data_IF_099756143934
#
_entry.id   IF_099756143934
#
_cell.length_a   1.000
_cell.length_b   1.000
_cell.length_c   1.000
_cell.angle_alpha   90.00
_cell.angle_beta   90.00
_cell.angle_gamma   90.00
#
_symmetry.space_group_name_H-M   'P 1'
#
loop_
_entity.id
_entity.type
_entity.pdbx_description
1 polymer ?
#
# COMPACT_ATOMS: atom_id res chain seq x y z
N UNK A 1 -37.99 -16.53 -42.69
CA UNK A 1 -36.46 -16.02 -42.49
C UNK A 1 -35.53 -16.92 -41.86
N UNK A 2 -34.55 -17.19 -42.80
CA UNK A 2 -33.82 -18.66 -42.59
C UNK A 2 -33.16 -18.79 -41.58
N UNK A 3 -32.22 -19.95 -40.97
CA UNK A 3 -31.69 -20.12 -40.16
C UNK A 3 -30.15 -19.84 -40.02
N UNK A 4 -30.07 -18.81 -41.43
CA UNK A 4 -28.29 -18.15 -41.77
C UNK A 4 -28.54 -17.29 -41.38
N UNK A 5 -29.83 -16.02 -41.26
CA UNK A 5 -29.74 -15.11 -40.83
C UNK A 5 -29.68 -14.78 -39.30
N UNK A 6 -30.24 -15.36 -38.97
CA UNK A 6 -30.17 -15.68 -37.25
C UNK A 6 -28.53 -15.62 -36.80
N UNK A 7 -28.01 -16.50 -37.48
CA UNK A 7 -26.57 -17.08 -37.11
C UNK A 7 -25.27 -15.67 -37.90
N UNK A 8 -25.88 -15.45 -38.80
CA UNK A 8 -24.90 -14.43 -39.07
C UNK A 8 -25.41 -12.87 -38.22
N UNK A 9 -26.71 -12.58 -37.40
CA UNK A 9 -27.24 -11.87 -37.09
C UNK A 9 -26.40 -11.38 -34.74
N UNK A 10 -25.93 -13.14 -35.04
CA UNK A 10 -25.43 -13.44 -33.32
C UNK A 10 -24.14 -13.26 -33.57
N UNK A 11 -23.72 -13.89 -34.51
CA UNK A 11 -22.18 -13.21 -34.83
C UNK A 11 -21.53 -11.71 -34.74
N UNK A 12 -22.60 -11.07 -35.67
CA UNK A 12 -22.35 -9.83 -35.15
C UNK A 12 -22.55 -9.07 -34.03
N UNK A 13 -23.32 -9.21 -33.27
CA UNK A 13 -23.95 -9.09 -32.16
C UNK A 13 -22.50 -9.39 -30.93
N UNK A 14 -22.10 -10.87 -31.02
CA UNK A 14 -20.83 -11.54 -30.20
C UNK A 14 -19.56 -10.67 -30.68
N UNK A 15 -19.59 -10.13 -31.80
CA UNK A 15 -18.31 -9.17 -32.16
C UNK A 15 -18.26 -7.66 -31.68
N UNK A 16 -19.44 -7.24 -32.13
CA UNK A 16 -19.34 -6.18 -31.48
C UNK A 16 -19.51 -5.77 -29.90
N UNK A 17 -19.83 -6.82 -28.93
CA UNK A 17 -19.62 -7.29 -27.51
C UNK A 17 -18.57 -7.54 -27.35
N UNK A 18 -17.24 -8.50 -28.14
CA UNK A 18 -16.04 -8.11 -28.15
C UNK A 18 -15.44 -7.10 -28.28
N UNK A 19 -15.36 -6.98 -29.63
CA UNK A 19 -14.91 -5.05 -29.69
C UNK A 19 -15.33 -4.01 -28.49
N UNK A 20 -16.49 -4.01 -27.99
CA UNK A 20 -16.86 -3.21 -26.85
C UNK A 20 -16.03 -3.61 -26.24
N UNK A 21 -16.18 -4.13 -25.63
CA UNK A 21 -15.23 -5.28 -24.23
C UNK A 21 -13.80 -5.07 -24.23
N UNK A 22 -12.81 -4.70 -25.61
CA UNK A 22 -11.76 -4.84 -26.00
C UNK A 22 -11.07 -2.91 -26.45
N UNK A 23 -12.15 -2.57 -26.66
CA UNK A 23 -11.83 -0.78 -26.72
C UNK A 23 -12.00 -0.50 -25.19
N UNK A 24 -12.98 -0.50 -24.70
CA UNK A 24 -13.12 -0.08 -23.09
C UNK A 24 -11.81 -1.29 -22.34
N UNK A 25 -11.21 -1.72 -22.78
CA UNK A 25 -10.03 -2.29 -22.18
C UNK A 25 -9.11 -1.49 -22.47
N UNK A 26 -8.60 -1.49 -23.90
CA UNK A 26 -7.64 -0.41 -24.11
C UNK A 26 -7.65 1.06 -23.83
N UNK A 27 -9.12 1.95 -24.01
CA UNK A 27 -9.28 2.72 -23.60
C UNK A 27 -9.51 3.12 -22.29
N UNK A 28 -9.34 2.02 -21.52
CA UNK A 28 -8.77 2.56 -19.80
C UNK A 28 -7.36 2.96 -19.47
N UNK A 29 -6.56 2.53 -20.22
CA UNK A 29 -5.08 3.18 -20.02
C UNK A 29 -5.31 4.62 -20.41
N UNK A 30 -6.05 5.07 -21.98
CA UNK A 30 -6.02 5.80 -22.78
C UNK A 30 -6.02 7.13 -22.34
N UNK A 31 -6.55 7.84 -21.40
CA UNK A 31 -7.41 8.90 -21.00
C UNK A 31 -6.69 9.86 -20.23
N UNK A 32 -5.12 9.44 -19.56
CA UNK A 32 -4.99 10.62 -18.38
C UNK A 32 -3.24 9.97 -18.42
N UNK A 33 -2.33 10.11 -19.14
CA UNK A 33 -1.26 10.66 -19.07
C UNK A 33 -0.73 10.40 -17.45
N UNK A 34 -1.46 11.50 -16.49
CA UNK A 34 -1.24 11.29 -15.10
C UNK A 34 -1.82 10.17 -14.50
N UNK A 35 -2.84 9.53 -14.68
CA UNK A 35 -2.80 7.47 -14.10
C UNK A 35 -2.02 6.76 -14.58
N UNK A 36 -1.23 6.90 -15.13
CA UNK A 36 0.01 6.15 -15.77
C UNK A 36 1.07 6.57 -15.19
N UNK A 37 1.30 7.72 -14.80
CA UNK A 37 2.38 8.34 -14.25
C UNK A 37 2.48 8.33 -12.63
N UNK A 38 1.22 8.24 -11.83
CA UNK A 38 1.26 8.14 -10.70
C UNK A 38 1.54 6.76 -10.41
N UNK A 39 0.91 5.47 -10.97
CA UNK A 39 1.24 4.13 -11.06
C UNK A 39 2.91 3.93 -11.89
N UNK A 40 3.17 4.38 -11.94
CA UNK A 40 4.59 4.11 -12.63
C UNK A 40 5.43 4.60 -11.64
N UNK A 41 5.34 5.51 -10.90
CA UNK A 41 6.03 6.65 -9.84
C UNK A 41 6.18 5.65 -8.68
N UNK A 42 4.94 4.83 -8.44
CA UNK A 42 4.79 3.92 -7.30
C UNK A 42 5.24 2.72 -7.17
N UNK A 43 5.88 2.15 -8.50
CA UNK A 43 6.35 0.68 -8.78
C UNK A 43 7.85 1.55 -8.61
N UNK A 44 8.03 2.62 -9.39
CA UNK A 44 10.02 3.25 -9.28
C UNK A 44 10.29 3.62 -7.72
N UNK A 45 9.35 3.97 -6.85
CA UNK A 45 9.81 4.47 -5.33
C UNK A 45 10.32 3.38 -4.80
N UNK A 46 9.07 2.26 -5.32
CA UNK A 46 8.77 0.73 -4.48
C UNK A 46 10.16 0.00 -4.20
N UNK A 47 10.24 -0.05 -5.58
CA UNK A 47 11.81 -1.10 -6.40
C UNK A 47 12.85 -0.25 -5.41
N UNK A 48 12.78 0.87 -5.32
CA UNK A 48 14.38 1.97 -4.72
C UNK A 48 14.20 1.45 -3.52
N UNK A 49 13.00 1.65 -2.90
CA UNK A 49 13.16 1.90 -1.41
C UNK A 49 13.10 0.44 -0.74
N UNK A 50 12.80 -0.77 -1.63
CA UNK A 50 12.92 -1.65 -1.35
C UNK A 50 14.28 -2.88 -1.70
N UNK A 51 14.45 -2.09 -2.82
CA UNK A 51 16.06 -2.42 -3.03
C UNK A 51 16.97 -1.75 -1.68
N UNK A 52 16.96 -0.57 -0.74
CA UNK A 52 17.24 0.13 0.04
C UNK A 52 17.27 -0.42 1.52
N UNK A 53 16.24 -1.21 1.63
CA UNK A 53 15.69 -2.01 3.00
C UNK A 53 16.55 -3.42 2.77
N UNK A 54 16.65 -3.63 1.57
CA UNK A 54 17.36 -4.98 1.31
C UNK A 54 18.62 -4.81 1.85
N UNK A 55 19.08 -3.91 1.47
CA UNK A 55 20.40 -3.77 1.66
C UNK A 55 21.09 -3.38 2.89
N UNK A 56 20.03 -3.00 3.77
CA UNK A 56 20.33 -2.27 5.03
C UNK A 56 19.56 -3.74 5.61
N UNK A 57 19.04 -4.66 5.26
CA UNK A 57 18.91 -6.00 6.36
C UNK A 57 19.65 -6.91 5.80
N UNK A 58 20.42 -6.83 4.83
CA UNK A 58 21.65 -8.02 4.76
C UNK A 58 23.43 -7.39 5.28
N UNK A 59 23.28 -6.30 5.05
CA UNK A 59 24.11 -5.49 6.17
C UNK A 59 23.86 -5.78 7.64
N UNK A 60 22.38 -5.58 8.32
CA UNK A 60 21.94 -5.94 9.48
C UNK A 60 22.51 -7.21 9.89
N UNK A 61 21.92 -8.41 9.38
CA UNK A 61 22.18 -10.19 9.18
C UNK A 61 23.66 -10.43 9.55
N UNK A 62 24.88 -9.61 8.56
CA UNK A 62 25.84 -10.33 9.09
C UNK A 62 26.63 -9.74 10.18
N UNK A 63 25.94 -8.90 10.83
CA UNK A 63 26.04 -8.43 12.19
C UNK A 63 26.28 -9.06 13.64
N UNK A 64 27.49 -9.23 14.01
CA UNK A 64 27.39 -10.31 15.36
C UNK A 64 26.08 -9.90 16.02
N UNK A 65 25.64 -8.76 16.35
CA UNK A 65 24.67 -8.20 17.08
C UNK A 65 22.78 -9.01 16.24
N UNK A 66 23.11 -9.31 14.99
CA UNK A 66 21.97 -10.04 14.94
C UNK A 66 22.13 -11.62 15.31
N UNK A 67 23.46 -12.00 15.38
CA UNK A 67 23.66 -13.27 15.64
C UNK A 67 23.23 -13.63 17.22
N UNK A 68 23.48 -12.59 17.99
CA UNK A 68 23.53 -13.04 19.18
C UNK A 68 21.55 -12.36 20.01
N UNK A 69 20.71 -12.37 18.92
CA UNK A 69 19.28 -12.22 19.29
C UNK A 69 19.28 -10.60 19.63
N UNK A 70 20.10 -9.91 19.11
CA UNK A 70 19.98 -8.43 19.73
C UNK A 70 19.35 -7.48 18.97
N UNK A 71 18.37 -6.78 19.04
CA UNK A 71 17.25 -5.77 18.52
C UNK A 71 16.62 -6.28 17.32
N UNK A 72 16.09 -8.15 17.81
CA UNK A 72 15.13 -8.37 16.83
C UNK A 72 13.52 -7.47 16.85
N UNK A 73 13.73 -6.13 17.16
CA UNK A 73 12.85 -5.24 16.19
C UNK A 73 13.59 -4.71 15.17
N UNK A 74 14.80 -4.44 14.62
CA UNK A 74 14.85 -4.39 13.58
C UNK A 74 14.80 -4.79 12.28
N UNK A 75 14.60 -6.32 12.22
CA UNK A 75 14.01 -6.99 11.00
C UNK A 75 12.97 -6.64 10.70
N UNK A 76 12.21 -6.36 11.96
CA UNK A 76 10.44 -6.47 11.68
C UNK A 76 10.13 -5.15 11.15
N UNK A 77 11.00 -4.06 11.69
CA UNK A 77 10.61 -2.71 11.29
C UNK A 77 10.60 -2.49 9.88
N UNK A 78 12.20 -3.17 9.32
CA UNK A 78 12.43 -3.29 7.77
C UNK A 78 11.48 -4.32 7.27
N UNK A 79 11.23 -5.09 7.32
CA UNK A 79 10.00 -6.05 6.74
C UNK A 79 8.75 -5.37 6.77
N UNK A 80 8.15 -4.46 7.65
CA UNK A 80 6.72 -4.18 7.19
C UNK A 80 7.10 -2.92 6.72
N UNK A 81 8.04 -1.88 6.09
CA UNK A 81 7.97 -1.49 5.36
C UNK A 81 8.20 -1.83 4.32
N UNK A 82 8.84 -2.67 3.71
CA UNK A 82 8.61 -3.29 2.72
C UNK A 82 7.51 -3.70 1.83
N UNK A 83 6.51 -4.28 2.92
CA UNK A 83 5.36 -4.74 2.93
C UNK A 83 4.40 -3.47 2.78
N UNK A 84 4.72 -2.36 3.16
CA UNK A 84 4.24 -1.02 2.72
C UNK A 84 4.32 -0.46 1.66
N UNK A 85 5.25 -0.89 1.04
CA UNK A 85 5.81 -0.50 -0.44
C UNK A 85 5.01 -1.07 -1.27
N UNK A 86 4.84 -2.45 -0.92
CA UNK A 86 4.51 -3.39 -2.06
C UNK A 86 2.66 -2.97 -2.11
N UNK A 87 2.16 -2.83 -0.53
CA UNK A 87 0.35 -2.51 -0.79
C UNK A 87 0.67 -1.30 -1.43
N UNK A 88 1.41 -0.19 -1.30
CA UNK A 88 1.34 1.49 -1.86
C UNK A 88 0.91 1.04 -3.52
N UNK A 89 1.82 0.34 -4.00
CA UNK A 89 1.48 -0.04 -5.46
C UNK A 89 0.49 -0.74 -5.72
N UNK A 90 0.28 -1.52 -4.78
CA UNK A 90 -1.51 -2.44 -4.73
C UNK A 90 -2.34 -1.61 -4.76
N UNK A 91 -2.53 -0.09 -3.84
CA UNK A 91 -3.53 0.85 -4.06
C UNK A 91 -3.32 1.88 -4.34
N UNK A 92 -2.23 2.04 -5.67
CA UNK A 92 -2.37 3.02 -6.32
C UNK A 92 -2.76 2.37 -7.57
N UNK A 93 -2.43 1.08 -8.13
CA UNK A 93 -3.63 0.19 -8.98
C UNK A 93 -4.52 0.73 -8.94
N UNK A 94 -5.32 0.14 -8.09
CA UNK A 94 -6.83 -0.47 -7.44
C UNK A 94 -7.09 0.89 -7.44
N UNK A 95 -6.84 2.46 -6.83
CA UNK A 95 -7.64 3.78 -7.36
C UNK A 95 -7.41 3.79 -8.41
N UNK A 96 -6.15 4.03 -9.69
CA UNK A 96 -6.41 4.26 -10.98
C UNK A 96 -7.75 3.13 -11.46
N UNK A 97 -7.86 1.88 -11.31
CA UNK A 97 -8.12 0.83 -12.10
C UNK A 97 -9.84 1.54 -11.55
N UNK A 98 -10.29 1.64 -10.63
CA UNK A 98 -11.38 2.08 -9.99
C UNK A 98 -11.97 3.21 -10.68
N UNK A 99 -11.08 4.12 -11.06
CA UNK A 99 -11.42 5.92 -11.04
C UNK A 99 -11.99 6.07 -9.92
N UNK A 100 -11.40 6.11 -8.90
CA UNK A 100 -12.54 6.36 -7.64
C UNK A 100 -11.28 7.54 -7.16
N UNK A 101 -11.64 8.87 -6.85
CA UNK A 101 -11.18 10.25 -6.08
C UNK A 101 -10.84 9.58 -4.65
N UNK A 102 -11.89 9.01 -3.98
CA UNK A 102 -11.82 8.52 -2.75
C UNK A 102 -10.74 7.98 -2.79
N UNK A 103 -10.52 6.82 -3.18
CA UNK A 103 -9.42 6.05 -3.25
C UNK A 103 -7.36 6.61 -3.65
N UNK A 104 -7.82 7.45 -4.49
CA UNK A 104 -6.55 8.27 -4.64
C UNK A 104 -6.40 9.22 -3.50
N UNK A 105 -7.51 9.43 -2.95
CA UNK A 105 -7.45 10.43 -1.44
C UNK A 105 -6.35 9.68 -0.47
N UNK A 106 -7.40 8.36 -0.11
CA UNK A 106 -6.62 7.54 0.45
C UNK A 106 -4.75 6.63 0.19
N UNK A 107 -4.72 6.50 -1.22
CA UNK A 107 -3.15 6.54 -1.68
C UNK A 107 -2.31 7.52 -0.96
N UNK A 108 -2.75 9.04 -0.75
CA UNK A 108 -2.00 10.12 -0.84
C UNK A 108 -1.60 9.79 0.94
N UNK A 109 -3.08 10.05 1.40
CA UNK A 109 -2.92 9.94 3.17
C UNK A 109 -1.95 8.52 3.53
N UNK A 110 -2.10 7.48 2.80
CA UNK A 110 -1.50 5.80 2.90
C UNK A 110 0.10 6.59 2.53
N UNK A 111 0.89 7.11 1.72
CA UNK A 111 2.09 7.53 1.61
C UNK A 111 3.02 9.03 2.28
N UNK A 112 2.09 9.02 3.05
CA UNK A 112 1.86 10.47 3.82
C UNK A 112 2.04 9.67 5.65
N UNK A 113 1.53 8.63 5.35
CA UNK A 113 2.13 7.75 6.81
C UNK A 113 3.37 6.97 6.62
N UNK A 114 3.29 6.39 5.29
CA UNK A 114 5.15 5.93 4.92
C UNK A 114 5.90 6.83 5.09
N UNK A 115 5.75 7.92 4.86
CA UNK A 115 6.64 9.01 4.71
C UNK A 115 7.44 9.55 6.44
N UNK A 116 6.13 9.48 6.92
CA UNK A 116 6.17 9.50 8.64
C UNK A 116 6.99 8.11 9.11
N UNK A 117 6.79 7.25 8.64
CA UNK A 117 7.24 5.71 9.30
C UNK A 117 8.95 6.05 8.91
N UNK A 118 9.15 6.40 7.56
CA UNK A 118 10.48 6.17 7.45
C UNK A 118 11.68 7.28 8.30
N UNK A 119 10.68 8.42 8.70
CA UNK A 119 11.49 9.42 9.82
C UNK A 119 11.45 8.64 10.94
N UNK A 120 10.36 8.09 11.37
CA UNK A 120 10.10 7.17 12.49
C UNK A 120 11.59 6.22 13.05
N UNK A 121 11.68 4.94 12.10
CA UNK A 121 12.31 4.06 11.99
C UNK A 121 13.77 4.70 12.13
N UNK A 122 13.97 5.67 11.31
CA UNK A 122 15.53 5.99 11.99
C UNK A 122 15.55 6.21 13.31
N UNK A 123 14.61 6.80 14.22
CA UNK A 123 14.66 6.89 15.16
C UNK A 123 14.77 5.37 16.30
N UNK A 124 13.83 4.17 15.98
CA UNK A 124 13.96 3.04 16.38
C UNK A 124 15.04 2.37 16.10
N UNK A 125 15.80 2.53 14.74
CA UNK A 125 16.80 1.71 14.36
C UNK A 125 18.02 2.07 15.41
N UNK A 126 18.19 3.57 15.35
CA UNK A 126 19.13 4.17 16.32
C UNK A 126 18.92 3.73 17.62
N UNK A 127 18.14 3.76 18.19
CA UNK A 127 17.50 3.61 19.63
C UNK A 127 17.85 1.91 20.33
N UNK A 128 17.58 1.15 19.05
CA UNK A 128 18.20 -0.17 19.31
C UNK A 128 19.55 -0.49 19.01
N UNK A 129 20.47 0.29 18.57
CA UNK A 129 21.58 -0.04 17.81
C UNK A 129 22.18 0.48 18.54
N UNK A 130 21.98 1.53 20.40
CA UNK A 130 22.54 2.24 20.89
C UNK A 130 22.50 1.44 22.47
N UNK A 131 21.29 0.52 22.47
CA UNK A 131 21.26 -0.32 23.73
C UNK A 131 22.15 -1.40 23.44
N UNK A 132 23.12 -1.39 24.61
CA UNK A 132 23.93 -2.14 25.44
C UNK A 132 24.51 -3.32 24.14
N UNK A 133 26.15 -3.03 24.09
CA UNK A 133 27.00 -3.82 24.33
C UNK A 133 28.40 -3.36 23.36
N UNK A 134 29.49 -2.76 25.05
CA UNK A 134 30.83 -2.13 24.61
C UNK A 134 31.64 -2.89 23.80
N UNK A 135 31.34 -3.96 23.26
CA UNK A 135 32.01 -4.95 23.00
C UNK A 135 32.61 -5.01 21.42
N UNK A 136 32.06 -4.42 20.49
CA UNK A 136 32.23 -4.55 19.23
C UNK A 136 31.90 -3.10 18.47
N UNK A 137 32.63 -2.06 19.10
CA UNK A 137 32.08 -0.72 18.71
C UNK A 137 33.33 -0.22 17.35
N UNK A 138 34.40 -0.72 16.89
CA UNK A 138 34.85 -0.04 15.58
C UNK A 138 34.27 -0.81 14.80
N UNK A 139 34.45 -2.12 14.09
CA UNK A 139 33.74 -2.54 13.21
C UNK A 139 31.85 -2.30 12.66
N UNK A 140 31.69 -2.24 14.38
CA UNK A 140 30.13 -1.75 14.39
C UNK A 140 29.83 -0.04 14.33
N UNK A 141 30.81 0.69 14.24
CA UNK A 141 30.94 2.43 14.06
C UNK A 141 30.57 2.64 12.27
N UNK A 142 31.23 1.92 11.59
CA UNK A 142 31.41 2.19 9.79
C UNK A 142 30.22 1.60 9.72
N UNK A 143 29.28 0.56 10.03
CA UNK A 143 28.12 0.03 9.69
C UNK A 143 27.00 0.39 9.91
N UNK A 144 27.02 1.08 11.20
CA UNK A 144 26.09 2.31 11.81
C UNK A 144 26.19 3.54 10.44
N UNK A 145 27.04 4.06 10.13
CA UNK A 145 27.00 5.41 9.78
C UNK A 145 26.68 4.76 8.24
N UNK A 146 26.53 3.65 7.82
CA UNK A 146 26.74 3.04 6.93
C UNK A 146 24.76 3.17 6.31
N UNK A 147 24.26 2.67 7.34
CA UNK A 147 22.45 2.01 7.69
C UNK A 147 22.27 3.25 7.72
N UNK A 148 22.47 4.18 8.68
CA UNK A 148 22.07 5.52 8.54
C UNK A 148 22.00 6.63 7.76
N UNK A 149 22.80 6.55 6.96
CA UNK A 149 22.97 7.55 5.91
C UNK A 149 21.88 6.73 4.40
N UNK A 150 21.74 5.16 4.57
CA UNK A 150 20.90 4.58 3.70
C UNK A 150 19.37 5.37 4.01
N UNK A 151 19.07 5.05 5.33
CA UNK A 151 18.05 5.47 6.62
C UNK A 151 17.43 6.72 5.90
N UNK A 152 18.33 7.84 6.05
CA UNK A 152 17.82 9.25 5.51
C UNK A 152 17.78 9.11 3.96
N UNK A 153 18.58 8.55 3.02
CA UNK A 153 18.21 8.63 1.83
C UNK A 153 16.67 8.11 1.86
N UNK A 154 16.61 6.65 1.85
CA UNK A 154 15.01 6.78 2.12
C UNK A 154 13.61 7.23 2.23
N UNK A 155 14.14 8.19 3.71
CA UNK A 155 13.37 9.21 3.97
C UNK A 155 13.37 10.41 3.12
N UNK A 156 14.42 10.69 2.46
CA UNK A 156 14.46 11.81 1.45
C UNK A 156 13.97 11.49 -0.08
N UNK A 157 14.00 10.16 -0.24
CA UNK A 157 13.41 9.55 -1.29
C UNK A 157 11.57 9.60 -1.38
N UNK A 158 11.20 9.29 -0.10
CA UNK A 158 10.07 9.19 0.00
C UNK A 158 9.19 10.47 0.64
N UNK A 159 10.08 10.97 0.70
CA UNK A 159 9.56 12.43 0.54
C UNK A 159 9.29 13.34 -0.64
N UNK A 160 10.38 13.09 -1.38
CA UNK A 160 10.26 13.64 -2.71
C UNK A 160 9.13 13.22 -3.47
N UNK A 161 8.79 11.73 -3.65
CA UNK A 161 7.95 10.97 -4.10
C UNK A 161 6.43 11.47 -3.72
N UNK A 162 6.19 11.54 -2.54
CA UNK A 162 5.28 12.02 -1.84
C UNK A 162 5.02 13.79 -2.21
N UNK A 163 5.60 14.37 -2.32
CA UNK A 163 5.33 15.79 -2.95
C UNK A 163 4.88 15.52 -4.74
N UNK A 164 5.54 14.46 -5.58
CA UNK A 164 5.60 14.18 -6.64
C UNK A 164 3.72 13.92 -6.37
N UNK A 165 3.26 12.95 -5.58
CA UNK A 165 2.21 12.12 -5.47
C UNK A 165 1.03 13.36 -5.10
N UNK A 166 1.38 14.55 -4.62
CA UNK A 166 0.42 15.52 -3.90
C UNK A 166 0.22 15.64 -5.04
N UNK A 167 0.72 16.46 -6.25
CA UNK A 167 0.85 17.33 -7.50
C UNK A 167 -0.04 16.66 -8.27
N UNK A 168 0.19 15.13 -8.46
CA UNK A 168 -0.50 14.43 -9.81
C UNK A 168 -1.88 13.93 -8.88
N UNK A 169 -2.02 13.44 -7.97
CA UNK A 169 -3.08 13.73 -7.04
C UNK A 169 -4.03 14.68 -7.36
N UNK A 170 -3.53 15.86 -7.05
CA UNK A 170 -4.22 16.82 -7.31
C UNK A 170 -5.11 17.04 -8.67
N UNK A 171 -4.05 16.87 -9.94
CA UNK A 171 -4.73 16.93 -11.13
C UNK A 171 -5.53 15.72 -11.32
N UNK A 172 -5.22 14.53 -10.83
CA UNK A 172 -7.00 13.20 -10.96
C UNK A 172 -7.69 13.49 -10.44
N UNK A 173 -7.82 14.90 -9.13
CA UNK A 173 -8.84 15.09 -8.47
C UNK A 173 -9.82 15.73 -9.51
N UNK A 174 -9.29 17.03 -10.58
CA UNK A 174 -9.76 17.59 -11.25
C UNK A 174 -10.77 16.47 -12.56
N UNK A 175 -9.52 15.86 -12.73
CA UNK A 175 -9.78 14.76 -14.14
C UNK A 175 -11.26 13.97 -13.74
N UNK A 176 -10.67 13.22 -12.49
CA UNK A 176 -11.99 12.40 -11.87
C UNK A 176 -13.20 12.98 -11.39
N UNK A 177 -13.27 14.14 -10.82
CA UNK A 177 -14.20 15.17 -10.17
C UNK A 177 -15.45 15.29 -11.74
N UNK A 178 -14.90 16.02 -12.70
CA UNK A 178 -15.26 16.05 -13.89
C UNK A 178 -16.16 15.02 -14.45
N UNK A 179 -15.15 13.75 -14.69
CA UNK A 179 -16.35 12.38 -14.84
C UNK A 179 -17.29 12.37 -13.93
N UNK A 180 -16.99 12.12 -12.61
CA UNK A 180 -17.92 11.94 -11.96
C UNK A 180 -19.38 12.80 -11.78
N UNK A 181 -18.90 14.40 -12.22
CA UNK A 181 -20.09 15.20 -12.45
C UNK A 181 -20.97 14.69 -13.77
N UNK A 182 -20.47 14.27 -14.99
CA UNK A 182 -21.13 14.27 -15.99
C UNK A 182 -21.74 12.44 -16.01
N UNK A 183 -20.92 11.59 -15.43
CA UNK A 183 -21.96 10.38 -15.03
C UNK A 183 -23.28 10.13 -14.32
N UNK A 184 -23.28 10.85 -13.10
CA UNK A 184 -23.87 10.63 -12.41
C UNK A 184 -25.45 11.24 -12.33
N UNK A 185 -25.62 12.45 -12.84
CA UNK A 185 -26.30 13.38 -12.84
C UNK A 185 -26.55 14.55 -11.82
N UNK A 186 -28.14 14.81 -11.65
CA UNK A 186 -27.66 15.92 -10.62
C UNK A 186 -28.53 15.44 -9.43
N UNK A 187 -28.70 14.05 -9.16
CA UNK A 187 -29.72 13.87 -8.14
C UNK A 187 -28.33 13.49 -7.04
N UNK A 188 -28.94 14.22 -6.00
CA UNK A 188 -27.70 14.41 -4.80
C UNK A 188 -27.62 13.01 -3.62
N UNK A 189 -29.07 12.18 -4.14
CA UNK A 189 -29.51 11.05 -2.62
C UNK A 189 -28.48 9.85 -3.52
N UNK A 190 -28.54 9.44 -4.40
CA UNK A 190 -27.50 8.51 -4.75
C UNK A 190 -26.29 8.59 -4.92
N UNK A 191 -25.71 9.73 -5.35
CA UNK A 191 -24.48 10.24 -5.11
C UNK A 191 -24.02 10.14 -3.74
N UNK A 192 -24.77 10.49 -3.10
CA UNK A 192 -23.91 10.35 -1.20
C UNK A 192 -24.05 8.83 -0.89
N UNK A 193 -24.94 8.20 -1.15
CA UNK A 193 -24.91 7.00 -0.96
C UNK A 193 -23.65 6.13 -1.37
N UNK A 194 -23.49 6.67 -2.69
CA UNK A 194 -22.38 5.62 -2.93
C UNK A 194 -20.96 6.33 -2.83
N UNK A 195 -20.72 7.30 -2.78
CA UNK A 195 -19.83 8.10 -1.72
C UNK A 195 -19.60 7.38 -0.17
N UNK A 196 -20.73 7.06 0.37
CA UNK A 196 -20.35 6.72 1.81
C UNK A 196 -19.99 4.96 1.64
N UNK A 197 -20.65 4.14 0.55
CA UNK A 197 -20.13 2.59 0.13
C UNK A 197 -18.49 2.92 -0.16
N UNK A 198 -18.43 3.86 -1.11
CA UNK A 198 -16.90 3.78 -1.50
C UNK A 198 -15.50 4.14 -0.32
N UNK A 199 -16.29 5.40 0.29
CA UNK A 199 -15.14 5.68 1.56
C UNK A 199 -15.06 4.35 2.78
N UNK A 200 -16.05 3.63 2.89
CA UNK A 200 -16.55 2.68 4.05
C UNK A 200 -15.14 1.31 3.33
N UNK A 201 -15.31 1.09 1.88
CA UNK A 201 -14.40 -0.06 1.78
C UNK A 201 -13.12 0.35 1.23
N UNK A 202 -12.80 1.58 1.22
CA UNK A 202 -11.23 2.46 0.96
C UNK A 202 -11.24 2.52 2.35
N UNK A 203 -11.69 2.39 3.75
CA UNK A 203 -11.14 2.84 5.06
C UNK A 203 -10.90 0.88 5.43
N UNK A 204 -12.01 -0.04 5.04
CA UNK A 204 -11.51 -1.03 5.04
C UNK A 204 -9.90 -1.60 4.57
N UNK A 205 -10.02 -1.34 3.13
CA UNK A 205 -8.63 -1.35 2.68
C UNK A 205 -7.74 -0.91 3.36
N UNK A 206 -7.40 0.00 3.84
CA UNK A 206 -6.38 0.47 4.63
C UNK A 206 -6.66 -0.08 6.12
N UNK A 207 -6.86 0.19 6.81
CA UNK A 207 -6.81 -1.06 8.21
C UNK A 207 -7.00 -2.77 8.29
N UNK A 208 -7.10 -2.84 6.76
CA UNK A 208 -6.31 -4.24 6.81
C UNK A 208 -4.86 -4.14 6.46
N UNK A 209 -4.21 -3.36 5.80
CA UNK A 209 -3.39 -3.03 6.10
C UNK A 209 -1.86 -3.12 7.45
N UNK A 210 -2.98 -1.70 7.94
CA UNK A 210 -2.70 -1.19 9.43
C UNK A 210 -2.87 -2.37 10.63
N UNK A 211 -3.84 -2.79 10.85
CA UNK A 211 -4.07 -4.04 11.98
C UNK A 211 -3.14 -4.99 11.75
N UNK A 212 -2.86 -5.29 10.78
CA UNK A 212 -1.91 -6.37 9.80
C UNK A 212 -0.23 -6.05 10.76
N UNK A 213 -0.11 -4.89 10.12
CA UNK A 213 1.29 -3.98 10.85
C UNK A 213 1.60 -4.01 12.27
N UNK A 214 0.35 -3.17 12.37
CA UNK A 214 0.41 -2.90 14.02
C UNK A 214 0.26 -4.56 15.12
N UNK A 215 -0.25 -5.17 14.62
CA UNK A 215 -0.08 -6.84 15.20
C UNK A 215 0.81 -7.67 14.82
N UNK A 216 1.97 -7.27 13.90
CA UNK A 216 2.97 -8.09 13.75
C UNK A 216 3.96 -7.42 14.97
N UNK A 217 4.03 -5.82 14.94
CA UNK A 217 4.98 -5.31 16.16
C UNK A 217 4.41 -5.74 17.17
N UNK A 218 3.00 -5.62 17.59
CA UNK A 218 2.69 -5.82 18.89
C UNK A 218 3.42 -7.21 19.01
N UNK A 219 2.73 -8.27 18.69
CA UNK A 219 4.04 -9.53 18.95
C UNK A 219 4.84 -9.72 18.87
N UNK A 220 6.19 -9.70 18.09
CA UNK A 220 7.30 -9.19 18.33
C UNK A 220 8.09 -8.38 19.38
N UNK A 221 7.18 -7.32 19.29
CA UNK A 221 8.44 -6.20 20.51
C UNK A 221 7.62 -6.17 22.25
N UNK A 222 6.40 -6.25 21.85
CA UNK A 222 5.53 -6.39 23.11
C UNK A 222 5.52 -6.84 23.90
N UNK A 223 5.31 -8.47 23.31
CA UNK A 223 4.36 -9.49 23.95
C UNK A 223 5.44 -10.05 24.36
N UNK A 224 5.67 -11.15 25.54
CA UNK A 224 6.69 -11.95 26.02
C UNK A 224 5.88 -13.29 25.91
N UNK A 225 6.46 -14.90 25.87
CA UNK A 225 6.13 -15.75 25.33
C UNK A 225 5.38 -16.20 26.19
N UNK A 226 5.82 -15.98 27.26
CA UNK A 226 5.17 -16.45 28.85
C UNK A 226 4.02 -16.20 29.29
N UNK A 227 3.09 -14.97 29.07
CA UNK A 227 1.84 -14.35 29.35
C UNK A 227 0.84 -14.88 28.52
N UNK A 228 -0.72 -15.02 28.41
CA UNK A 228 -1.45 -15.72 27.99
C UNK A 228 -2.05 -14.85 27.06
N UNK A 229 -1.63 -13.49 26.93
CA UNK A 229 -1.88 -12.43 25.61
C UNK A 229 -1.10 -13.41 24.24
N UNK A 230 -0.08 -13.84 24.18
CA UNK A 230 0.30 -14.32 23.43
C UNK A 230 -0.03 -15.47 22.40
N UNK A 231 -0.30 -16.15 23.39
CA UNK A 231 -1.74 -17.10 22.50
C UNK A 231 -2.93 -16.76 21.57
N UNK A 232 -3.64 -15.41 22.71
CA UNK A 232 -4.79 -14.73 22.31
C UNK A 232 -4.11 -13.79 21.21
N UNK A 233 -3.54 -13.17 20.69
CA UNK A 233 -2.97 -12.42 20.12
C UNK A 233 -3.15 -13.17 18.43
N UNK A 234 -2.36 -14.21 18.57
CA UNK A 234 -2.04 -15.06 18.07
C UNK A 234 -3.30 -15.25 17.17
N UNK A 235 -4.54 -15.54 17.65
CA UNK A 235 -5.81 -16.34 17.53
C UNK A 235 -6.50 -15.28 16.82
N UNK A 236 -6.58 -14.07 17.43
CA UNK A 236 -7.10 -12.86 17.64
C UNK A 236 -7.11 -11.99 15.88
N UNK A 237 -5.51 -12.16 15.88
CA UNK A 237 -4.99 -12.06 14.31
C UNK A 237 -5.82 -12.34 12.71
N UNK A 238 -5.83 -13.82 12.56
CA UNK A 238 -6.72 -14.40 11.85
C UNK A 238 -8.25 -14.29 11.80
N UNK A 239 -8.81 -14.40 13.10
CA UNK A 239 -10.13 -14.08 13.23
C UNK A 239 -10.72 -12.54 12.85
N UNK A 240 -10.00 -11.59 13.41
CA UNK A 240 -10.17 -10.19 12.56
C UNK A 240 -9.61 -9.80 11.16
N UNK A 241 -8.94 -10.35 10.59
CA UNK A 241 -8.89 -10.30 9.68
C UNK A 241 -10.08 -11.16 8.36
N UNK A 242 -10.58 -12.22 9.43
CA UNK A 242 -11.85 -12.99 8.81
C UNK A 242 -13.21 -11.87 8.97
N UNK A 243 -13.22 -11.70 9.75
CA UNK A 243 -14.43 -10.56 10.14
C UNK A 243 -14.00 -9.11 9.30
N UNK A 244 -12.96 -8.61 8.77
CA UNK A 244 -13.08 -7.96 8.08
C UNK A 244 -13.26 -8.32 6.24
N UNK A 245 -12.99 -9.51 6.06
CA UNK A 245 -13.16 -10.01 5.15
C UNK A 245 -14.37 -10.21 4.94
N UNK A 246 -15.10 -10.63 5.90
CA UNK A 246 -16.91 -10.91 6.18
C UNK A 246 -17.32 -9.76 5.64
N UNK A 247 -16.76 -8.95 6.67
CA UNK A 247 -17.54 -7.05 6.81
C UNK A 247 -17.56 -6.61 4.81
N UNK A 248 -16.59 -6.93 4.30
CA UNK A 248 -16.49 -6.74 2.90
C UNK A 248 -17.42 -7.66 2.19
N UNK A 249 -17.41 -8.73 1.97
CA UNK A 249 -18.54 -9.52 1.59
C UNK A 249 -20.09 -9.18 1.91
N UNK A 250 -20.20 -8.76 3.44
CA UNK A 250 -21.77 -8.57 3.03
C UNK A 250 -22.23 -7.71 2.79
N UNK A 251 -20.95 -5.87 2.59
CA UNK A 251 -21.21 -4.80 2.15
C UNK A 251 -21.19 -5.05 0.32
N UNK A 252 -21.19 -6.07 -0.19
CA UNK A 252 -20.92 -6.70 -1.67
C UNK A 252 -22.33 -7.06 -1.92
N UNK A 253 -22.60 -7.50 -1.16
CA UNK A 253 -24.14 -8.32 -1.62
C UNK A 253 -25.42 -7.60 -1.32
N UNK A 254 -25.05 -6.29 -0.86
CA UNK A 254 -26.24 -5.36 -0.39
C UNK A 254 -26.02 -3.90 -2.11
#
# INVERSE_FOLDING_TARGET
MSVESFDNSSRKMFDATQEHKTETKFTFWSNSATSLSLVLLSIFEAAIVISLEAVIYANFSQTAFSKNNLGLGIPVYLLIFILSQIYQVFTAWDAIRAQNLIQVIAFLLFNLCCFAYAVFQFKQIADALDSKNQGLEEVASWLKSFIYRLLIAVAVITGVCQLVYLYLGARLYQEFGWKIYKRIGADPGIRNMYRWYQIFLTILKLDFFFFLGYSIQYLVLVLKPHDYEFPLTIVALPVTCLVLLLAVYAVKDE
#
